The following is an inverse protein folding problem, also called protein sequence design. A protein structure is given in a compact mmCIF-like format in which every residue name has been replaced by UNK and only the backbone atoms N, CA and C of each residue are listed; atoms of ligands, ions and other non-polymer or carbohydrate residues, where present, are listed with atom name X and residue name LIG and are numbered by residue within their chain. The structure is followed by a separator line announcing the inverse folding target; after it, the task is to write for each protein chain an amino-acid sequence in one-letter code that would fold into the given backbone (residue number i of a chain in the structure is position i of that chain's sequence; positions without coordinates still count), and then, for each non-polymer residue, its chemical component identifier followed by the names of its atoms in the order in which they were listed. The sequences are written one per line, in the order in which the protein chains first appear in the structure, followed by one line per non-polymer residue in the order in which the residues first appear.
data_IF_918481397883
#
_entry.id   IF_918481397883
#
_cell.length_a   1.000
_cell.length_b   1.000
_cell.length_c   1.000
_cell.angle_alpha   90.00
_cell.angle_beta   90.00
_cell.angle_gamma   90.00
#
_symmetry.space_group_name_H-M   'P 1'
#
loop_
_entity.id
_entity.type
_entity.pdbx_description
1 polymer ?
#
# COMPACT_ATOMS: atom_id res chain seq x y z
N UNK A 1 5.74 9.15 -4.43
CA UNK A 1 5.24 7.59 -4.74
C UNK A 1 5.56 8.16 -6.49
N UNK A 2 5.25 9.06 -6.98
CA UNK A 2 4.78 8.42 -8.70
C UNK A 2 6.60 9.01 -8.99
N UNK A 3 7.13 9.83 -8.67
CA UNK A 3 8.69 9.71 -9.00
C UNK A 3 9.37 8.55 -8.75
N UNK A 4 8.99 8.32 -7.38
CA UNK A 4 9.47 6.98 -7.32
C UNK A 4 9.62 6.10 -8.07
N UNK A 5 8.17 5.30 -8.42
CA UNK A 5 7.75 4.75 -9.63
C UNK A 5 8.25 4.86 -11.03
N UNK A 6 8.34 6.11 -11.90
CA UNK A 6 9.24 6.49 -12.89
C UNK A 6 10.78 5.97 -12.45
N UNK A 7 11.29 6.21 -11.52
CA UNK A 7 12.66 5.91 -10.90
C UNK A 7 12.75 4.67 -11.35
N UNK A 8 12.03 3.64 -10.55
CA UNK A 8 12.45 2.21 -10.60
C UNK A 8 12.27 1.84 -11.98
N UNK A 9 11.24 1.83 -12.48
CA UNK A 9 10.75 1.76 -13.83
C UNK A 9 12.16 2.25 -15.40
N UNK A 10 12.94 2.87 -15.07
CA UNK A 10 14.39 3.23 -15.95
C UNK A 10 15.18 2.35 -15.57
N UNK A 11 15.04 1.11 -14.37
CA UNK A 11 15.96 0.09 -14.74
C UNK A 11 17.40 0.77 -13.91
N UNK A 12 17.61 2.11 -13.70
CA UNK A 12 18.90 2.78 -13.18
C UNK A 12 19.67 2.34 -12.17
N UNK A 13 21.29 2.22 -12.84
CA UNK A 13 22.05 1.55 -11.83
C UNK A 13 21.66 1.84 -10.42
N UNK A 14 21.14 3.25 -9.85
CA UNK A 14 21.23 3.71 -8.33
C UNK A 14 19.62 4.01 -8.31
N UNK A 15 18.91 2.92 -9.03
CA UNK A 15 17.71 2.96 -9.16
C UNK A 15 16.89 2.45 -7.69
N UNK A 16 17.53 1.38 -7.33
CA UNK A 16 17.04 1.31 -6.00
C UNK A 16 16.88 2.11 -4.84
N UNK A 17 17.93 2.95 -4.90
CA UNK A 17 18.40 3.48 -3.95
C UNK A 17 17.85 4.81 -3.83
N UNK A 18 17.72 5.57 -5.21
CA UNK A 18 17.20 6.81 -5.53
C UNK A 18 15.14 6.23 -5.44
N UNK A 19 15.04 5.59 -5.72
CA UNK A 19 13.56 5.38 -5.75
C UNK A 19 13.05 5.08 -4.30
N UNK A 20 13.66 4.28 -3.72
CA UNK A 20 13.52 4.00 -2.28
C UNK A 20 13.65 5.43 -1.36
N UNK A 21 14.39 6.29 -1.31
CA UNK A 21 14.31 7.63 -0.83
C UNK A 21 13.72 8.40 -1.26
N UNK A 22 13.21 8.47 -2.75
CA UNK A 22 11.80 9.15 -3.43
C UNK A 22 10.39 8.55 -2.76
N UNK A 23 10.23 7.41 -2.09
CA UNK A 23 9.23 6.89 -1.54
C UNK A 23 9.62 7.11 0.06
N UNK A 24 10.22 6.75 0.66
CA UNK A 24 10.45 7.39 1.95
C UNK A 24 10.27 8.79 2.10
N UNK A 25 10.28 9.69 1.65
CA UNK A 25 9.96 11.08 1.45
C UNK A 25 8.76 11.47 1.27
N UNK A 26 8.08 10.44 0.26
CA UNK A 26 6.70 10.69 -0.15
C UNK A 26 5.58 10.21 0.70
N UNK A 27 6.37 9.07 1.53
CA UNK A 27 5.35 8.76 2.82
C UNK A 27 5.47 9.77 4.01
N UNK A 28 6.84 10.50 4.19
CA UNK A 28 6.99 11.37 4.68
C UNK A 28 5.70 12.37 4.94
N UNK A 29 5.53 13.02 4.21
CA UNK A 29 4.97 14.16 3.59
C UNK A 29 3.11 13.40 3.27
N UNK A 30 3.22 12.41 3.07
CA UNK A 30 1.63 12.16 2.98
C UNK A 30 0.88 11.80 4.83
N UNK A 31 2.29 11.74 5.51
CA UNK A 31 1.99 11.38 7.05
C UNK A 31 1.66 13.18 7.74
N UNK A 32 2.57 13.73 7.03
CA UNK A 32 2.85 14.95 7.77
C UNK A 32 1.01 15.68 7.16
N UNK A 33 0.67 15.50 5.85
CA UNK A 33 -0.36 16.17 5.76
C UNK A 33 -1.68 16.09 5.76
N UNK A 34 -1.61 14.54 5.79
CA UNK A 34 -2.76 13.78 6.61
C UNK A 34 -3.10 14.42 8.49
N UNK A 35 -2.16 14.45 9.00
CA UNK A 35 -2.05 14.98 10.57
C UNK A 35 -2.54 16.58 10.36
N UNK A 36 -1.82 17.47 9.49
CA UNK A 36 -2.08 18.84 9.74
C UNK A 36 -3.98 18.73 8.62
N UNK A 37 -4.37 18.06 8.05
CA UNK A 37 -5.98 18.18 7.89
C UNK A 37 -6.50 17.68 8.69
N UNK A 38 -6.00 16.81 9.74
CA UNK A 38 -6.97 16.68 10.85
C UNK A 38 -7.05 17.53 12.09
N UNK A 39 -5.36 18.16 12.09
CA UNK A 39 -5.94 19.14 13.14
C UNK A 39 -6.53 20.44 12.49
N UNK A 40 -6.41 20.82 11.17
CA UNK A 40 -7.49 21.99 11.12
C UNK A 40 -8.67 21.71 10.43
N UNK A 41 -9.10 20.56 10.65
CA UNK A 41 -10.51 20.99 10.26
C UNK A 41 -11.18 20.38 9.15
N UNK A 42 -9.88 20.72 8.00
CA UNK A 42 -10.12 20.72 6.51
C UNK A 42 -10.30 19.51 6.00
N UNK A 43 -11.51 18.79 6.56
CA UNK A 43 -11.19 17.42 5.46
C UNK A 43 -12.62 17.65 5.20
N UNK A 44 -12.48 17.29 3.13
CA UNK A 44 -14.19 16.93 3.04
C UNK A 44 -13.98 16.03 2.28
N UNK A 45 -15.03 15.48 2.14
CA UNK A 45 -15.92 13.72 1.34
C UNK A 45 -14.88 13.04 -0.05
N UNK A 46 -15.16 14.68 -0.89
CA UNK A 46 -14.56 14.66 -1.82
C UNK A 46 -12.81 14.43 -1.94
N UNK A 47 -12.25 15.46 -0.94
CA UNK A 47 -10.88 15.25 -1.03
C UNK A 47 -10.57 14.21 -0.23
N UNK A 48 -10.70 13.25 0.80
CA UNK A 48 -11.00 11.61 1.17
C UNK A 48 -10.77 10.83 0.24
N UNK A 49 -11.95 10.91 -0.78
CA UNK A 49 -12.20 10.21 -1.40
C UNK A 49 -11.02 9.68 -2.44
N UNK A 50 -10.90 11.39 -3.38
CA UNK A 50 -9.28 11.83 -4.28
C UNK A 50 -8.38 10.84 -3.55
N UNK A 51 -8.00 11.08 -2.45
CA UNK A 51 -6.59 10.65 -1.46
C UNK A 51 -6.65 9.30 -1.71
N UNK A 52 -7.84 8.64 -1.39
CA UNK A 52 -7.86 7.13 -0.94
C UNK A 52 -7.21 6.50 -2.79
N UNK A 53 -7.97 7.46 -3.61
CA UNK A 53 -8.32 7.05 -5.02
C UNK A 53 -6.82 7.12 -5.68
N UNK A 54 -5.41 8.29 -5.03
CA UNK A 54 -4.06 8.18 -5.74
C UNK A 54 -3.88 7.67 -5.06
N UNK A 55 -3.88 7.36 -3.64
CA UNK A 55 -2.73 5.94 -2.94
C UNK A 55 -2.83 5.19 -3.97
N UNK A 56 -4.30 4.32 -4.14
CA UNK A 56 -4.08 3.57 -5.55
C UNK A 56 -3.32 3.25 -6.59
N UNK A 57 -3.43 4.45 -6.75
CA UNK A 57 -2.92 4.61 -8.24
C UNK A 57 -1.13 4.29 -7.76
N UNK A 58 -0.87 5.33 -6.94
CA UNK A 58 0.64 5.59 -6.69
C UNK A 58 0.94 4.28 -6.34
N UNK A 59 0.58 3.47 -5.40
CA UNK A 59 1.22 1.64 -5.21
C UNK A 59 1.55 1.21 -6.18
N UNK A 60 0.01 1.22 -7.02
CA UNK A 60 0.41 0.53 -8.21
C UNK A 60 0.88 0.56 -9.02
N UNK A 61 1.61 1.78 -9.26
CA UNK A 61 2.43 2.89 -9.53
C UNK A 61 3.94 2.52 -9.88
N UNK A 62 4.27 1.92 -8.57
CA UNK A 62 5.27 1.77 -7.71
C UNK A 62 5.63 0.63 -7.90
N UNK A 63 4.85 -0.64 -8.16
CA UNK A 63 4.74 -1.97 -8.14
C UNK A 63 5.13 -1.82 -9.89
N UNK A 64 4.44 -1.56 -10.90
CA UNK A 64 4.10 -1.55 -12.19
C UNK A 64 5.90 -1.14 -12.69
N UNK A 65 6.49 0.03 -11.88
CA UNK A 65 7.88 0.68 -11.83
C UNK A 65 8.55 -0.44 -11.70
N UNK A 66 8.58 -1.19 -10.63
CA UNK A 66 9.36 -2.11 -10.34
C UNK A 66 9.37 -3.37 -11.32
N UNK A 67 7.93 -4.19 -11.80
CA UNK A 67 7.99 -4.88 -12.94
C UNK A 67 8.75 -4.33 -14.09
N UNK A 68 8.93 -2.97 -14.26
CA UNK A 68 9.28 -2.75 -15.78
C UNK A 68 11.04 -2.04 -15.74
N UNK A 69 11.14 -2.10 -14.76
CA UNK A 69 12.57 -1.77 -13.99
C UNK A 69 13.38 -3.69 -14.04
N UNK A 70 12.36 -4.89 -14.11
CA UNK A 70 12.97 -6.33 -13.95
C UNK A 70 13.68 -6.25 -12.60
N UNK A 71 12.77 -5.53 -11.39
CA UNK A 71 13.40 -6.04 -9.95
C UNK A 71 13.33 -7.37 -9.31
N UNK A 72 12.21 -7.62 -9.63
CA UNK A 72 11.54 -8.73 -9.19
C UNK A 72 10.77 -9.78 -10.19
N UNK A 73 10.37 -11.04 -9.36
CA UNK A 73 9.52 -11.68 -11.02
C UNK A 73 8.59 -10.66 -11.24
N UNK A 74 7.80 -11.18 -12.27
CA UNK A 74 6.97 -10.81 -13.09
C UNK A 74 5.54 -10.68 -12.21
N UNK A 75 5.38 -12.60 -11.78
CA UNK A 75 4.18 -12.94 -11.24
C UNK A 75 4.24 -12.81 -10.03
N UNK A 76 5.58 -12.35 -8.63
CA UNK A 76 5.67 -11.91 -7.84
C UNK A 76 4.79 -10.22 -7.57
N UNK A 77 5.40 -9.79 -8.47
CA UNK A 77 4.80 -8.01 -8.77
C UNK A 77 3.49 -8.27 -9.03
N UNK A 78 2.74 -8.88 -9.91
CA UNK A 78 1.27 -9.04 -10.12
C UNK A 78 0.26 -9.72 -8.79
N UNK A 79 0.90 -10.49 -8.35
CA UNK A 79 0.82 -11.10 -7.57
C UNK A 79 0.63 -9.56 -5.78
N UNK A 80 1.42 -9.48 -5.56
CA UNK A 80 1.64 -8.14 -4.62
C UNK A 80 0.13 -7.09 -5.33
N UNK A 81 0.55 -6.60 -6.22
CA UNK A 81 -0.56 -5.83 -7.00
C UNK A 81 -1.61 -6.47 -6.69
N UNK A 82 -2.24 -7.40 -7.00
CA UNK A 82 -3.53 -8.07 -6.73
C UNK A 82 -4.17 -7.94 -4.95
N UNK A 83 -3.29 -8.45 -4.15
CA UNK A 83 -3.42 -8.52 -2.89
C UNK A 83 -3.20 -7.56 -1.85
N UNK A 84 -2.30 -6.43 -2.35
CA UNK A 84 -2.57 -5.08 -2.00
C UNK A 84 -4.18 -4.66 -2.40
N UNK A 85 -4.28 -4.82 -3.68
CA UNK A 85 -5.61 -3.72 -3.99
C UNK A 85 -6.95 -4.60 -3.01
N UNK A 86 -6.86 -6.18 -3.41
CA UNK A 86 -8.05 -6.67 -2.44
C UNK A 86 -7.92 -6.62 -0.61
N UNK A 87 -6.37 -6.18 -0.08
CA UNK A 87 -7.13 -5.51 1.35
C UNK A 87 -7.04 -4.42 0.86
N UNK A 88 -6.91 -3.56 0.41
CA UNK A 88 -8.25 -2.20 0.31
C UNK A 88 -9.43 -2.12 -0.01
N UNK A 89 -10.05 -3.70 -1.04
CA UNK A 89 -11.07 -3.51 -1.22
C UNK A 89 -11.62 -4.23 -0.16
N UNK A 90 -11.57 -4.95 0.49
CA UNK A 90 -12.21 -5.54 1.97
C UNK A 90 -12.42 -4.57 3.29
N UNK A 91 -11.54 -3.67 2.94
CA UNK A 91 -11.53 -2.40 4.03
C UNK A 91 -13.01 -1.71 3.61
N UNK A 92 -13.03 -1.23 2.40
CA UNK A 92 -13.86 -0.21 1.93
C UNK A 92 -14.92 -0.74 1.86
N UNK A 93 -14.86 -2.63 1.58
CA UNK A 93 -16.34 -3.11 1.71
C UNK A 93 -17.33 -3.87 2.64
N UNK A 94 -16.02 -3.45 4.18
CA UNK A 94 -16.23 -3.61 5.53
C UNK A 94 -16.95 -1.91 6.28
N UNK A 95 -16.40 -1.13 5.51
CA UNK A 95 -17.13 0.09 5.79
C UNK A 95 -17.89 0.81 5.81
N UNK A 96 -18.43 -0.31 4.22
CA UNK A 96 -19.63 0.00 3.79
C UNK A 96 -20.33 -0.78 4.26
N UNK A 97 -20.50 -2.16 5.31
CA UNK A 97 -21.23 -2.49 5.94
C UNK A 97 -21.18 -1.81 7.30
N UNK A 98 -20.59 -0.76 7.74
CA UNK A 98 -20.68 -0.31 9.02
C UNK A 98 -19.74 -0.89 10.01
N UNK A 99 -18.92 -1.86 9.38
CA UNK A 99 -17.67 -2.47 10.02
C UNK A 99 -16.20 -1.83 10.11
N UNK A 100 -15.82 -0.98 11.22
CA UNK A 100 -14.41 -0.67 11.38
C UNK A 100 -13.26 -1.52 11.20
N UNK A 101 -12.67 -1.69 10.40
CA UNK A 101 -11.39 -2.52 10.15
C UNK A 101 -10.32 -1.58 10.50
N UNK A 102 -10.24 -0.65 11.53
CA UNK A 102 -8.77 0.19 11.66
C UNK A 102 -8.13 -0.64 12.86
N UNK A 103 -6.96 -1.02 12.28
CA UNK A 103 -6.12 -1.82 12.88
C UNK A 103 -6.03 -3.60 12.79
N UNK A 104 -6.76 -3.67 12.63
CA UNK A 104 -6.62 -5.12 11.23
C UNK A 104 -5.82 -5.40 10.61
N UNK A 105 -5.12 -6.05 10.74
CA UNK A 105 -3.94 -6.61 9.62
C UNK A 105 -2.78 -6.04 10.08
N UNK A 106 -1.76 -6.94 9.28
CA UNK A 106 -0.33 -6.49 9.63
C UNK A 106 0.90 -6.01 8.80
N UNK A 107 -0.23 -5.20 7.33
CA UNK A 107 -0.09 -4.73 6.03
C UNK A 107 -0.95 -3.94 5.26
N UNK A 108 -0.90 -2.97 6.30
CA UNK A 108 -1.63 -1.52 5.65
C UNK A 108 -0.65 -1.18 4.43
N UNK A 109 -1.13 -0.21 3.84
CA UNK A 109 -0.43 0.50 2.75
C UNK A 109 1.47 1.01 2.94
N UNK A 110 1.14 1.55 4.50
CA UNK A 110 2.28 2.16 4.81
C UNK A 110 3.44 0.92 5.06
N UNK A 111 2.74 0.44 5.54
CA UNK A 111 4.08 -0.75 5.87
C UNK A 111 4.53 -1.40 4.78
N UNK A 112 3.78 -1.75 3.79
CA UNK A 112 3.99 -2.21 2.68
C UNK A 112 5.28 -1.60 2.01
N UNK A 113 4.98 -0.18 1.47
CA UNK A 113 5.66 0.65 0.53
C UNK A 113 6.76 0.66 1.71
N UNK A 114 6.98 0.68 2.98
CA UNK A 114 8.36 1.28 4.00
C UNK A 114 9.25 -0.07 3.33
N UNK A 115 8.48 -1.62 3.87
CA UNK A 115 9.19 -2.74 2.75
C UNK A 115 9.46 -2.21 1.67
N UNK A 116 9.29 -2.10 0.94
CA UNK A 116 9.74 -2.06 -0.62
C UNK A 116 10.96 -0.82 -0.71
N UNK A 117 10.56 0.60 0.09
CA UNK A 117 11.82 1.26 0.14
C UNK A 117 12.81 1.12 1.30
N UNK A 118 12.74 0.18 2.35
CA UNK A 118 13.80 0.03 3.04
C UNK A 118 14.58 -0.89 2.30
N UNK A 119 14.22 -2.06 2.13
CA UNK A 119 14.79 -3.31 1.76
C UNK A 119 14.95 -3.18 0.33
N UNK A 120 14.52 -2.07 -0.43
CA UNK A 120 15.11 -1.83 -1.72
C UNK A 120 16.50 -0.85 -1.83
N UNK A 121 16.25 -0.20 -1.02
CA UNK A 121 17.39 0.77 -0.92
C UNK A 121 18.66 -0.02 -0.06
N UNK A 122 18.70 -1.38 0.01
CA UNK A 122 19.85 -2.58 0.41
C UNK A 122 20.00 -3.09 -0.74
N UNK A 123 19.29 -3.05 -1.74
CA UNK A 123 19.40 -4.02 -2.70
C UNK A 123 18.60 -5.48 -2.89
N UNK A 124 18.12 -5.67 -2.22
CA UNK A 124 16.91 -6.70 -2.00
C UNK A 124 15.59 -6.60 -2.24
N UNK A 125 15.44 -6.52 -3.31
CA UNK A 125 13.95 -5.79 -4.07
C UNK A 125 13.23 -7.20 -4.25
N UNK A 126 13.39 -8.10 -4.98
CA UNK A 126 12.44 -9.18 -4.48
C UNK A 126 12.37 -9.89 -3.82
N UNK A 127 13.01 -9.88 -2.81
CA UNK A 127 12.29 -10.13 -1.05
C UNK A 127 11.48 -9.16 -0.80
N UNK A 128 11.65 -8.41 -0.77
CA UNK A 128 10.92 -7.22 -0.39
C UNK A 128 9.48 -7.30 -0.64
N UNK A 129 9.25 -7.76 -2.14
CA UNK A 129 8.18 -8.08 -2.72
C UNK A 129 7.56 -8.87 -2.38
N UNK A 130 8.42 -10.15 -1.99
CA UNK A 130 7.77 -11.82 -1.46
C UNK A 130 7.61 -10.94 -0.51
N UNK A 131 7.79 -10.52 0.85
CA UNK A 131 7.58 -10.17 2.07
C UNK A 131 6.27 -9.41 1.84
N UNK A 132 6.02 -8.33 1.17
CA UNK A 132 4.89 -7.70 0.84
C UNK A 132 3.75 -8.71 0.34
N UNK A 133 4.16 -9.49 -0.47
CA UNK A 133 2.99 -10.57 -0.68
C UNK A 133 2.62 -11.52 0.57
N UNK A 134 3.22 -11.75 1.50
CA UNK A 134 2.70 -12.46 3.06
C UNK A 134 1.79 -11.56 3.40
N UNK A 135 2.64 -10.94 3.88
CA UNK A 135 2.02 -9.96 4.53
C UNK A 135 0.46 -9.19 3.89
N UNK A 136 0.64 -8.85 2.76
CA UNK A 136 -0.98 -8.67 2.13
C UNK A 136 -1.83 -9.73 2.46
N UNK A 137 -1.50 -11.04 2.01
CA UNK A 137 -2.04 -12.45 2.13
C UNK A 137 -2.82 -12.49 3.66
N UNK A 138 -2.27 -12.21 4.22
CA UNK A 138 -2.39 -12.35 6.37
C UNK A 138 -3.39 -11.57 6.25
N UNK A 139 -3.23 -10.06 5.70
CA UNK A 139 -3.78 -9.33 5.88
C UNK A 139 -5.17 -9.48 5.50
N UNK A 140 -5.20 -9.79 4.53
CA UNK A 140 -6.86 -10.16 3.47
C UNK A 140 -7.37 -11.30 4.53
N UNK A 141 -6.81 -12.43 4.44
CA UNK A 141 -7.61 -13.37 5.64
C UNK A 141 -7.94 -12.70 6.94
N UNK A 142 -7.15 -12.05 8.29
CA UNK A 142 -7.30 -11.43 8.80
C UNK A 142 -8.77 -10.09 8.86
N UNK A 143 -8.42 -9.85 7.49
CA UNK A 143 -10.20 -8.90 7.45
C UNK A 143 -11.00 -9.59 7.28
N UNK A 144 -11.09 -10.54 6.14
CA UNK A 144 -12.31 -10.85 5.83
C UNK A 144 -12.89 -12.19 7.25
N UNK A 145 -11.56 -12.35 7.94
CA UNK A 145 -12.66 -13.48 9.24
C UNK A 145 -13.27 -12.25 10.23
N UNK A 146 -12.78 -11.13 10.52
CA UNK A 146 -13.14 -10.18 11.00
C UNK A 146 -14.34 -9.69 11.00
N UNK A 147 -14.41 -9.10 9.24
CA UNK A 147 -15.76 -8.83 8.93
C UNK A 147 -16.89 -9.65 9.01
N UNK A 148 -16.43 -11.24 8.38
CA UNK A 148 -17.72 -12.35 8.28
C UNK A 148 -18.13 -12.79 9.93
N UNK A 149 -17.36 -12.86 10.89
CA UNK A 149 -17.20 -12.56 12.43
C UNK A 149 -18.84 -11.08 13.01
N UNK A 150 -18.04 -10.10 12.66
CA UNK A 150 -18.97 -8.96 12.73
C UNK A 150 -20.64 -8.87 11.79
N UNK A 151 -20.44 -9.51 11.29
CA UNK A 151 -21.55 -9.47 10.40
C UNK A 151 -22.63 -10.73 11.12
N UNK A 152 -21.80 -11.70 11.22
CA UNK A 152 -22.72 -12.88 11.87
C UNK A 152 -23.17 -11.79 13.20
N UNK A 153 -22.55 -11.21 14.41
CA UNK A 153 -22.99 -10.94 15.80
C UNK A 153 -24.00 -10.39 15.53
N UNK A 154 -24.14 -8.93 14.26
CA UNK A 154 -24.99 -8.04 13.99
C UNK A 154 -26.70 -8.62 13.68
N UNK A 155 -26.24 -9.89 13.36
CA UNK A 155 -27.76 -10.96 12.24
C UNK A 155 -28.38 -11.83 14.05
N UNK A 156 -27.88 -12.31 14.88
CA UNK A 156 -28.36 -12.49 15.96
C UNK A 156 -28.90 -11.82 17.20
#
# INVERSE_FOLDING_TARGET
ALASALVYGLGLEFGLIIGGILLLVSGFFDMVDGQVARATGKTSQNGSYLDSMFDKIAEVAIFLGLLVGGYAEPYLVMLAIALSLLVSYARAKSDALNIKLQGVGIGERAERLLVIAIIGIIGYMEPAVIIVVVIAGITLVQRMIVTAKNIKEKTE
#
